data_IF_847093658120
#
_entry.id   IF_847093658120
#
_cell.length_a   1.000
_cell.length_b   1.000
_cell.length_c   1.000
_cell.angle_alpha   90.00
_cell.angle_beta   90.00
_cell.angle_gamma   90.00
#
_symmetry.space_group_name_H-M   'P 1'
#
loop_
_entity.id
_entity.type
_entity.pdbx_description
1 polymer ?
#
# COMPACT_ATOMS: atom_id res chain seq x y z
N UNK A 1 -0.40 2.98 -13.04
CA UNK A 1 -1.70 2.27 -13.02
C UNK A 1 -1.86 1.19 -12.00
N UNK A 2 -2.62 0.48 -10.65
CA UNK A 2 -2.21 -0.45 -10.03
C UNK A 2 -3.33 -1.12 -10.53
N UNK A 3 -3.50 -2.61 -9.98
CA UNK A 3 -4.42 -3.74 -10.24
C UNK A 3 -4.77 -3.92 -8.78
N UNK A 4 -5.67 -4.55 -8.24
CA UNK A 4 -6.23 -5.15 -7.20
C UNK A 4 -7.02 -6.08 -7.17
N UNK A 5 -5.85 -7.28 -7.10
CA UNK A 5 -6.76 -9.02 -7.53
C UNK A 5 -7.59 -8.74 -6.18
N UNK A 6 -8.75 -9.61 -6.30
CA UNK A 6 -9.74 -9.74 -5.00
C UNK A 6 -9.29 -11.11 -4.77
N UNK A 7 -10.03 -11.73 -3.46
CA UNK A 7 -10.71 -12.96 -3.42
C UNK A 7 -11.64 -13.37 -3.51
N UNK A 8 -12.62 -13.20 -4.37
CA UNK A 8 -13.97 -13.47 -5.13
C UNK A 8 -13.30 -13.17 -6.58
N UNK A 9 -12.16 -13.41 -7.18
CA UNK A 9 -11.74 -13.38 -8.43
C UNK A 9 -11.76 -11.88 -9.28
N UNK A 10 -12.41 -10.95 -8.83
CA UNK A 10 -12.79 -9.31 -9.44
C UNK A 10 -11.09 -8.91 -9.22
N UNK A 11 -11.32 -8.31 -10.39
CA UNK A 11 -9.69 -7.57 -10.39
C UNK A 11 -10.05 -5.72 -10.44
N UNK A 12 -9.76 -4.54 -9.73
CA UNK A 12 -10.07 -3.56 -9.35
C UNK A 12 -8.97 -2.83 -10.44
N UNK A 13 -9.18 -2.01 -11.45
CA UNK A 13 -7.91 -1.19 -12.35
C UNK A 13 -8.22 0.23 -11.40
N UNK A 14 -7.09 0.88 -11.00
CA UNK A 14 -7.52 2.30 -10.52
C UNK A 14 -5.61 2.89 -11.14
N UNK A 15 -6.05 4.54 -11.16
CA UNK A 15 -4.57 5.01 -11.70
C UNK A 15 -4.14 5.22 -10.22
N UNK A 16 -2.43 5.06 -9.70
CA UNK A 16 -2.13 4.97 -8.62
C UNK A 16 -2.37 6.40 -7.69
N UNK A 17 -2.28 7.81 -8.54
CA UNK A 17 -2.59 9.18 -8.20
C UNK A 17 -4.49 9.54 -7.98
N UNK A 18 -5.02 8.62 -8.14
CA UNK A 18 -6.34 8.88 -7.68
C UNK A 18 -6.86 7.59 -6.59
N UNK A 19 -5.54 7.39 -5.72
CA UNK A 19 -5.79 6.53 -4.66
C UNK A 19 -5.29 7.50 -3.36
N UNK A 20 -6.05 7.48 -2.50
CA UNK A 20 -5.66 8.11 -1.01
C UNK A 20 -4.90 7.69 0.01
N UNK A 21 -3.71 7.54 -0.24
CA UNK A 21 -3.02 6.69 1.20
C UNK A 21 -3.02 7.28 2.41
N UNK A 22 -2.95 6.29 3.49
CA UNK A 22 -3.02 6.94 4.76
C UNK A 22 -1.93 5.44 5.63
N UNK A 23 -1.04 5.66 6.60
CA UNK A 23 -0.57 5.29 7.53
C UNK A 23 -1.32 5.29 8.52
N UNK A 24 -1.97 4.18 8.37
CA UNK A 24 -3.30 3.83 9.93
C UNK A 24 -3.00 3.60 10.66
N UNK A 25 -3.08 3.88 12.15
CA UNK A 25 -2.80 3.68 13.36
C UNK A 25 -4.50 2.68 13.65
N UNK A 26 -3.94 1.69 14.21
CA UNK A 26 -5.40 0.93 14.26
C UNK A 26 -5.11 -0.39 15.51
N UNK A 27 -6.15 -0.55 16.37
CA UNK A 27 -6.41 -1.67 17.39
C UNK A 27 -6.97 -2.57 16.85
N UNK A 28 -6.10 -3.80 17.23
CA UNK A 28 -6.29 -5.18 16.91
C UNK A 28 -6.57 -6.27 18.18
N UNK A 29 -6.54 -7.06 18.08
CA UNK A 29 -6.19 -8.19 18.96
C UNK A 29 -4.90 -8.35 19.31
N UNK A 30 -3.53 -8.04 18.52
CA UNK A 30 -2.51 -7.45 19.58
C UNK A 30 -1.91 -6.97 19.14
N UNK A 31 -2.84 -5.16 19.85
CA UNK A 31 -2.95 -4.09 20.38
C UNK A 31 -2.86 -2.78 19.55
N UNK A 32 -1.85 -1.77 19.91
CA UNK A 32 -1.79 -0.96 18.71
C UNK A 32 -1.15 -1.40 17.50
N UNK A 33 -1.53 -1.44 16.44
CA UNK A 33 -0.50 -1.66 14.84
C UNK A 33 -0.80 -0.83 13.96
N UNK A 34 0.09 -0.73 13.08
CA UNK A 34 0.10 0.59 11.52
C UNK A 34 -0.10 -0.43 10.64
N UNK A 35 -0.42 0.16 9.63
CA UNK A 35 -0.29 -0.42 8.04
C UNK A 35 -0.84 0.88 7.09
N UNK A 36 -0.45 0.55 5.84
CA UNK A 36 -0.48 1.49 4.63
C UNK A 36 -1.68 1.22 3.91
N UNK A 37 -2.64 2.01 4.06
CA UNK A 37 -3.92 2.07 3.31
C UNK A 37 -4.36 2.52 2.46
N UNK A 38 -4.47 1.99 1.11
CA UNK A 38 -4.66 2.97 -0.12
C UNK A 38 -6.50 3.23 0.07
N UNK A 39 -7.17 3.84 0.09
CA UNK A 39 -8.65 4.14 -0.28
C UNK A 39 -8.79 4.78 -1.43
N UNK A 40 -10.08 4.19 -2.28
CA UNK A 40 -10.57 4.77 -3.84
C UNK A 40 -11.79 5.36 -2.97
N UNK A 41 -11.98 6.91 -3.22
CA UNK A 41 -12.69 7.67 -2.65
C UNK A 41 -13.94 7.99 -3.92
N UNK A 42 -15.07 8.41 -3.10
CA UNK A 42 -16.27 8.80 -4.26
C UNK A 42 -15.51 10.29 -4.45
N UNK A 43 -16.67 10.76 -6.41
CA UNK A 43 -16.87 12.16 -6.59
C UNK A 43 -17.11 12.97 -5.74
N UNK A 44 -17.90 12.33 -4.32
CA UNK A 44 -18.21 13.28 -3.39
C UNK A 44 -16.75 13.93 -2.21
N UNK A 45 -15.80 13.12 -2.62
CA UNK A 45 -14.81 13.14 -1.75
C UNK A 45 -14.80 12.81 0.05
N UNK A 46 -15.36 12.25 0.34
CA UNK A 46 -16.49 11.60 1.40
C UNK A 46 -16.47 10.46 1.33
N UNK A 47 -16.82 9.58 0.90
CA UNK A 47 -17.40 8.26 0.35
C UNK A 47 -16.46 7.67 0.31
N UNK A 48 -15.50 6.77 1.33
CA UNK A 48 -15.03 5.43 0.93
C UNK A 48 -15.19 4.35 -0.12
N UNK A 49 -15.04 3.90 -1.28
CA UNK A 49 -15.95 3.01 -1.64
C UNK A 49 -15.00 1.89 -1.77
N UNK A 50 -13.37 1.65 -1.27
CA UNK A 50 -12.98 0.23 -1.26
C UNK A 50 -11.92 0.68 0.09
N UNK A 51 -11.09 0.06 0.25
CA UNK A 51 -10.10 0.24 0.76
C UNK A 51 -8.95 -1.45 1.14
N UNK A 52 -7.82 -0.85 0.64
CA UNK A 52 -6.90 -2.03 0.60
C UNK A 52 -5.19 -2.18 0.88
N UNK A 53 -5.16 -2.99 1.82
CA UNK A 53 -3.79 -3.07 2.49
C UNK A 53 -2.46 -3.14 1.72
N UNK A 54 -1.90 -1.94 1.46
CA UNK A 54 -0.65 -2.41 1.28
C UNK A 54 0.94 -2.59 1.28
N UNK A 55 0.73 -2.34 3.05
CA UNK A 55 2.01 -2.74 3.78
C UNK A 55 1.81 -3.72 4.04
N UNK A 56 2.54 -4.75 5.05
CA UNK A 56 2.17 -5.61 6.60
C UNK A 56 1.94 -4.62 8.02
N UNK A 57 1.36 -5.53 8.68
CA UNK A 57 0.49 -4.52 9.65
C UNK A 57 2.00 -4.53 10.66
N UNK A 58 2.62 -4.04 11.05
CA UNK A 58 3.98 -3.32 12.26
C UNK A 58 3.34 -3.04 13.33
N UNK A 59 3.92 -2.79 14.55
CA UNK A 59 3.71 -2.66 15.83
C UNK A 59 3.85 -1.05 15.88
N UNK A 60 5.07 -0.50 15.38
CA UNK A 60 5.31 0.93 15.03
C UNK A 60 5.01 1.33 13.97
N UNK A 61 5.18 3.00 13.65
CA UNK A 61 5.37 3.43 12.69
C UNK A 61 6.28 3.83 11.78
N UNK A 62 7.42 3.49 12.31
CA UNK A 62 8.87 3.48 12.14
C UNK A 62 9.07 2.38 11.34
N UNK A 63 8.59 0.61 11.21
CA UNK A 63 8.76 -0.52 10.40
C UNK A 63 7.65 -0.05 9.37
N UNK A 64 6.56 0.50 9.02
CA UNK A 64 5.64 0.99 8.03
C UNK A 64 6.25 1.76 6.95
N UNK A 65 7.65 2.93 7.37
CA UNK A 65 7.43 4.03 6.86
C UNK A 65 8.42 3.56 5.25
N UNK A 66 9.30 2.60 5.57
CA UNK A 66 10.13 2.00 4.47
C UNK A 66 9.24 1.45 3.83
N UNK A 67 8.28 0.33 3.68
CA UNK A 67 6.88 -0.24 3.20
C UNK A 67 6.64 1.05 2.34
N UNK A 68 6.05 1.59 3.06
CA UNK A 68 5.77 3.07 1.76
C UNK A 68 6.23 3.54 0.72
N UNK A 69 7.57 3.55 1.48
CA UNK A 69 8.90 4.50 0.00
C UNK A 69 8.88 3.91 -0.83
N UNK A 70 8.91 2.63 -0.34
CA UNK A 70 9.38 1.47 -1.64
C UNK A 70 8.07 1.85 -2.78
N UNK A 71 6.78 1.61 -1.81
CA UNK A 71 5.94 1.69 -3.60
C UNK A 71 5.56 2.66 -4.02
N UNK A 72 5.71 4.09 -3.08
CA UNK A 72 6.05 5.72 -3.73
C UNK A 72 6.96 5.71 -4.81
N UNK A 73 8.45 5.24 -4.64
CA UNK A 73 9.46 5.30 -5.61
C UNK A 73 9.25 4.23 -6.75
N UNK A 74 8.74 2.94 -6.30
CA UNK A 74 8.37 1.99 -7.73
C UNK A 74 7.58 2.76 -8.69
N UNK A 75 6.46 3.19 -7.86
CA UNK A 75 5.24 3.73 -8.91
C UNK A 75 5.33 5.08 -9.14
N UNK A 76 6.06 6.11 -8.92
CA UNK A 76 6.61 7.34 -8.93
C UNK A 76 7.64 7.49 -9.83
N UNK A 77 8.95 6.43 -9.70
CA UNK A 77 10.16 6.49 -10.68
C UNK A 77 10.82 5.05 -10.68
N UNK A 78 9.80 4.60 -11.06
CA UNK A 78 9.93 3.12 -11.45
C UNK A 78 10.88 2.10 -10.77
N UNK A 79 11.33 0.89 -11.11
CA UNK A 79 11.56 0.13 -10.90
C UNK A 79 13.17 0.00 -10.21
N UNK A 80 13.93 0.59 -10.68
CA UNK A 80 14.85 0.43 -10.42
C UNK A 80 15.61 1.59 -9.46
N UNK A 81 15.02 2.97 -9.08
CA UNK A 81 14.79 3.71 -8.21
C UNK A 81 14.12 3.13 -7.23
N UNK A 82 13.15 2.08 -7.19
CA UNK A 82 13.07 1.43 -5.63
C UNK A 82 13.97 0.39 -5.50
N UNK A 83 15.05 -0.44 -5.80
CA UNK A 83 15.92 -1.45 -5.92
C UNK A 83 16.76 -1.09 -4.97
N UNK A 84 17.76 0.55 -5.36
CA UNK A 84 18.70 0.36 -5.72
C UNK A 84 19.36 0.65 -3.62
N UNK A 85 18.68 1.03 -2.99
CA UNK A 85 18.71 1.33 -1.86
C UNK A 85 17.83 0.32 -0.17
N UNK A 86 17.25 -0.52 -0.69
CA UNK A 86 16.88 -1.05 0.33
C UNK A 86 17.06 -2.73 0.45
N UNK A 87 16.63 -2.39 2.03
CA UNK A 87 17.81 -4.14 2.05
C UNK A 87 16.42 -5.34 2.02
N UNK A 88 16.88 -5.99 0.81
CA UNK A 88 15.57 -6.51 0.11
C UNK A 88 15.15 -7.70 1.05
N UNK A 89 14.17 -7.63 1.90
CA UNK A 89 13.14 -8.44 2.49
C UNK A 89 11.67 -8.99 1.64
N UNK A 90 12.10 -10.03 0.48
CA UNK A 90 10.82 -10.97 0.12
C UNK A 90 10.26 -10.04 -1.27
N UNK A 91 10.78 -9.83 -1.71
CA UNK A 91 10.51 -9.83 -3.29
C UNK A 91 10.58 -11.04 -4.26
N UNK A 92 9.57 -11.45 -4.78
CA UNK A 92 9.50 -12.46 -5.63
C UNK A 92 11.15 -12.63 -6.73
N UNK A 93 11.56 -13.44 -7.03
CA UNK A 93 12.65 -12.95 -7.80
C UNK A 93 11.85 -13.09 -9.35
N UNK A 94 12.38 -12.16 -9.78
CA UNK A 94 12.23 -11.45 -10.85
C UNK A 94 12.74 -12.72 -12.28
N UNK A 95 11.67 -13.61 -13.05
CA UNK A 95 12.31 -14.30 -14.46
C UNK A 95 13.07 -13.48 -15.65
#
# INVERSE_FOLDING_TARGET
>A
MIYIFRTDGTVLKTKWDDVFFTCTKERDIWGETWNVRGHIIDADRKTVKETFSLSIIGTSREEIEPHWEFYRRYMENGPQMALGNLELICLPPLD
#
